data_IF_813905573342
#
_entry.id   IF_813905573342
#
_cell.length_a   1.000
_cell.length_b   1.000
_cell.length_c   1.000
_cell.angle_alpha   90.00
_cell.angle_beta   90.00
_cell.angle_gamma   90.00
#
_symmetry.space_group_name_H-M   'P 1'
#
loop_
_entity.id
_entity.type
_entity.pdbx_description
1 polymer ?
#
# COMPACT_ATOMS: atom_id res chain seq x y z
N UNK A 1 9.07 3.98 4.62
CA UNK A 1 10.87 3.69 4.55
C UNK A 1 11.37 4.25 5.46
N UNK A 2 11.59 3.26 6.40
CA UNK A 2 12.62 3.92 7.84
C UNK A 2 14.12 3.34 6.77
N UNK A 3 14.69 4.67 7.13
CA UNK A 3 16.19 3.93 7.35
C UNK A 3 16.82 2.56 8.58
N UNK A 4 16.97 1.68 7.33
CA UNK A 4 17.80 0.43 8.03
C UNK A 4 18.90 0.80 8.80
N UNK A 5 18.70 0.19 10.72
CA UNK A 5 19.80 0.46 11.36
C UNK A 5 21.18 -0.24 11.10
N UNK A 6 20.56 -0.86 10.18
CA UNK A 6 21.58 -1.69 9.23
C UNK A 6 21.81 -1.24 7.46
N UNK A 7 22.37 -0.28 6.80
CA UNK A 7 22.67 0.57 5.44
C UNK A 7 23.26 -0.86 4.70
N UNK A 8 22.30 -1.50 3.92
CA UNK A 8 22.79 -2.30 2.94
C UNK A 8 24.12 -1.94 2.37
N UNK A 9 25.06 -2.40 2.42
CA UNK A 9 26.73 -2.77 1.69
C UNK A 9 26.37 -2.97 0.10
N UNK A 10 27.64 -2.46 -0.28
CA UNK A 10 27.88 -2.42 -1.89
C UNK A 10 27.48 -4.17 -2.32
N UNK A 11 28.34 -4.97 -1.49
CA UNK A 11 27.92 -6.32 -2.34
C UNK A 11 26.68 -6.66 -2.08
N UNK A 12 25.52 -6.44 -0.77
CA UNK A 12 24.53 -7.14 -0.93
C UNK A 12 23.66 -6.09 -2.25
N UNK A 13 23.93 -4.53 -1.99
CA UNK A 13 23.30 -3.96 -3.37
C UNK A 13 23.61 -4.43 -4.61
N UNK A 14 24.67 -4.76 -4.93
CA UNK A 14 25.35 -5.78 -6.33
C UNK A 14 24.39 -6.95 -6.39
N UNK A 15 24.51 -7.82 -5.99
CA UNK A 15 23.67 -9.47 -5.37
C UNK A 15 22.08 -8.45 -5.79
N UNK A 16 21.64 -7.49 -4.78
CA UNK A 16 20.53 -7.42 -5.12
C UNK A 16 19.99 -7.06 -6.85
N UNK A 17 20.87 -6.00 -7.15
CA UNK A 17 20.94 -5.25 -8.47
C UNK A 17 20.91 -6.57 -9.76
N UNK A 18 21.59 -7.63 -9.61
CA UNK A 18 22.05 -8.36 -10.28
C UNK A 18 20.86 -9.58 -10.27
N UNK A 19 19.85 -9.60 -9.41
CA UNK A 19 18.48 -10.37 -9.30
C UNK A 19 17.49 -9.93 -9.89
N UNK A 20 17.65 -8.52 -9.50
CA UNK A 20 16.38 -7.53 -10.56
C UNK A 20 16.86 -7.19 -11.70
N UNK A 21 17.78 -7.49 -12.13
CA UNK A 21 17.74 -7.15 -13.64
C UNK A 21 17.70 -7.92 -14.20
N UNK A 22 17.66 -9.56 -13.96
CA UNK A 22 16.82 -10.88 -14.64
C UNK A 22 18.03 -10.70 -16.00
N UNK A 23 19.48 -10.18 -16.19
CA UNK A 23 20.23 -10.08 -17.62
C UNK A 23 21.35 -11.07 -17.19
N UNK A 24 21.59 -11.72 -18.06
CA UNK A 24 23.04 -12.43 -18.23
C UNK A 24 23.98 -11.70 -18.39
N UNK A 25 23.87 -9.86 -18.68
CA UNK A 25 24.95 -9.45 -18.60
C UNK A 25 25.29 -8.60 -17.16
N UNK A 26 26.60 -8.62 -16.99
CA UNK A 26 26.93 -8.16 -16.05
C UNK A 26 26.44 -6.76 -15.69
N UNK A 27 25.94 -6.26 -14.70
CA UNK A 27 25.29 -5.10 -13.66
C UNK A 27 26.51 -3.86 -13.43
N UNK A 28 26.46 -2.75 -14.09
CA UNK A 28 27.84 -1.75 -14.27
C UNK A 28 27.49 -0.48 -13.07
N UNK A 29 28.12 -0.17 -11.91
CA UNK A 29 27.73 0.65 -10.94
C UNK A 29 27.93 1.97 -11.39
N UNK A 30 26.95 2.67 -11.55
CA UNK A 30 26.97 4.13 -11.81
C UNK A 30 26.85 4.92 -10.83
N UNK A 31 28.54 5.55 -10.59
CA UNK A 31 28.68 6.28 -9.19
C UNK A 31 27.86 7.65 -8.97
N UNK A 32 27.18 7.99 -8.56
CA UNK A 32 26.35 9.01 -8.25
C UNK A 32 26.11 9.82 -6.76
N UNK A 33 27.08 10.93 -6.82
CA UNK A 33 27.26 11.37 -5.52
C UNK A 33 26.02 11.69 -4.60
N UNK A 34 24.83 12.41 -4.69
CA UNK A 34 23.74 12.54 -4.50
C UNK A 34 23.14 11.68 -3.62
N UNK A 35 23.38 10.59 -4.34
CA UNK A 35 22.39 9.21 -4.15
C UNK A 35 23.05 8.69 -3.44
N UNK A 36 24.41 8.31 -2.95
CA UNK A 36 25.72 7.75 -2.44
C UNK A 36 25.39 8.62 -0.82
N UNK A 37 25.32 10.07 -0.69
CA UNK A 37 25.12 11.12 0.34
C UNK A 37 23.99 11.63 1.35
N UNK A 38 22.64 10.84 0.14
CA UNK A 38 21.32 11.14 0.47
C UNK A 38 21.17 11.26 1.98
N UNK A 39 20.22 11.96 3.16
CA UNK A 39 19.87 11.91 3.72
C UNK A 39 18.36 10.48 4.27
N UNK A 40 17.56 10.78 2.78
CA UNK A 40 16.76 9.95 2.58
C UNK A 40 17.11 9.69 1.26
N UNK A 41 16.76 8.17 0.71
CA UNK A 41 16.67 7.15 0.23
C UNK A 41 18.59 7.07 -0.67
N UNK A 42 19.18 7.06 0.30
CA UNK A 42 20.63 7.02 -0.05
C UNK A 42 20.67 5.50 -0.40
N UNK A 43 21.69 5.34 -1.78
CA UNK A 43 21.06 3.70 -2.04
C UNK A 43 22.68 3.87 -3.21
N UNK A 44 22.61 2.89 -4.18
CA UNK A 44 23.36 2.77 -5.31
C UNK A 44 22.64 2.57 -6.32
N UNK A 45 23.61 2.74 -7.53
CA UNK A 45 22.58 2.79 -8.93
C UNK A 45 23.32 2.10 -9.55
N UNK A 46 22.93 1.08 -10.65
CA UNK A 46 23.65 0.07 -11.28
C UNK A 46 22.69 0.40 -12.80
N UNK A 47 23.54 0.10 -14.15
CA UNK A 47 23.15 0.03 -15.41
C UNK A 47 23.17 -1.27 -15.82
N UNK A 48 22.41 -2.02 -16.88
CA UNK A 48 23.36 -2.80 -17.40
C UNK A 48 22.21 -2.97 -19.15
N UNK A 49 22.74 -3.75 -19.76
CA UNK A 49 22.62 -3.90 -21.20
C UNK A 49 21.20 -4.37 -21.38
N UNK A 50 20.17 -4.19 -22.05
CA UNK A 50 19.12 -4.91 -22.18
C UNK A 50 18.84 -5.42 -23.23
N UNK A 51 18.52 -6.96 -23.04
CA UNK A 51 18.79 -7.52 -24.64
C UNK A 51 18.47 -7.25 -25.80
N UNK A 52 19.28 -7.58 -27.15
CA UNK A 52 19.05 -6.66 -27.94
C UNK A 52 17.49 -6.71 -28.42
N UNK A 53 16.74 -7.69 -28.46
CA UNK A 53 15.47 -7.73 -28.87
C UNK A 53 14.81 -6.71 -28.40
N UNK A 54 14.87 -6.18 -27.61
CA UNK A 54 14.52 -4.94 -26.82
C UNK A 54 14.90 -3.57 -28.09
N UNK A 55 14.20 -2.53 -28.03
CA UNK A 55 14.09 -1.26 -28.66
C UNK A 55 15.96 -0.37 -27.82
N UNK A 56 16.96 -0.51 -28.56
CA UNK A 56 18.21 -0.26 -27.69
C UNK A 56 18.04 0.90 -26.83
N UNK A 57 17.94 0.13 -25.54
CA UNK A 57 18.05 0.90 -24.22
C UNK A 57 18.87 -0.04 -23.26
N UNK A 58 19.67 0.33 -22.02
CA UNK A 58 20.17 0.69 -21.12
C UNK A 58 19.40 0.27 -20.08
N UNK A 59 19.56 -0.90 -19.05
CA UNK A 59 18.16 -1.10 -17.90
C UNK A 59 19.13 -0.25 -17.09
N UNK A 60 18.13 0.27 -15.84
CA UNK A 60 18.95 1.14 -14.26
C UNK A 60 18.34 0.00 -13.31
N UNK A 61 19.23 -0.13 -12.35
CA UNK A 61 18.68 -0.69 -10.76
C UNK A 61 19.49 0.33 -10.07
N UNK A 62 18.11 1.45 -8.97
CA UNK A 62 18.53 1.73 -7.95
C UNK A 62 18.31 0.58 -6.79
N UNK A 63 18.86 0.48 -5.63
CA UNK A 63 18.81 -0.12 -4.38
C UNK A 63 19.15 0.70 -3.54
N UNK A 64 18.37 0.90 -2.65
CA UNK A 64 18.35 2.63 -1.56
C UNK A 64 18.76 1.46 -0.46
N UNK A 65 19.26 1.95 0.75
CA UNK A 65 20.17 1.64 1.91
C UNK A 65 18.89 0.56 2.64
N UNK A 66 17.97 1.02 2.83
CA UNK A 66 16.54 0.51 3.55
C UNK A 66 15.96 -0.87 2.60
N UNK A 67 16.63 -1.40 1.47
CA UNK A 67 16.28 -2.73 0.93
C UNK A 67 15.37 -2.80 -0.27
N UNK A 68 14.64 -1.56 -0.16
CA UNK A 68 14.01 -1.28 -1.72
C UNK A 68 14.68 -1.00 -2.81
N UNK A 69 13.97 -1.54 -3.99
CA UNK A 69 14.62 -1.39 -5.42
C UNK A 69 13.60 -0.67 -6.42
N UNK A 70 14.02 -0.33 -7.14
CA UNK A 70 13.48 0.74 -8.72
C UNK A 70 13.86 0.34 -9.81
N UNK A 71 13.40 -0.45 -10.73
CA UNK A 71 14.04 -0.87 -11.84
C UNK A 71 13.38 -0.71 -13.36
N UNK A 72 14.24 -0.39 -14.40
CA UNK A 72 13.67 0.13 -15.38
C UNK A 72 14.26 0.22 -16.90
N UNK A 73 14.26 0.72 -17.96
CA UNK A 73 14.47 0.77 -19.10
C UNK A 73 15.36 1.99 -19.26
N UNK A 74 16.08 2.73 -19.79
CA UNK A 74 16.45 4.06 -19.98
C UNK A 74 16.06 4.19 -21.98
N UNK A 75 15.20 5.11 -21.75
CA UNK A 75 15.94 5.81 -23.27
C UNK A 75 14.55 5.57 -23.91
N UNK A 76 13.08 5.00 -23.04
CA UNK A 76 11.56 4.59 -23.68
C UNK A 76 10.79 5.66 -23.40
N UNK A 77 11.14 7.30 -22.14
CA UNK A 77 10.81 8.17 -21.96
C UNK A 77 11.82 9.32 -22.20
N UNK A 78 12.76 9.10 -22.69
CA UNK A 78 13.86 10.18 -22.88
C UNK A 78 14.99 10.34 -21.75
N UNK A 79 14.38 10.02 -20.56
CA UNK A 79 15.21 10.40 -19.18
C UNK A 79 16.59 9.67 -19.11
N UNK A 80 17.74 10.33 -18.93
CA UNK A 80 18.88 9.65 -18.53
C UNK A 80 18.93 9.10 -17.10
N UNK A 81 20.02 8.41 -16.27
CA UNK A 81 20.03 7.69 -15.13
C UNK A 81 20.63 8.70 -14.16
N UNK A 82 20.81 10.08 -14.73
CA UNK A 82 20.66 11.32 -13.33
C UNK A 82 19.41 11.36 -13.25
N UNK A 83 18.89 11.35 -14.00
CA UNK A 83 16.80 12.52 -13.56
C UNK A 83 16.19 11.40 -13.28
N UNK A 84 16.75 10.03 -13.81
CA UNK A 84 15.35 9.04 -12.48
C UNK A 84 16.49 9.20 -11.23
N UNK A 85 17.89 9.08 -10.77
CA UNK A 85 18.09 9.07 -10.15
C UNK A 85 16.85 10.36 -9.00
N UNK A 86 17.33 11.90 -9.43
CA UNK A 86 17.01 12.54 -9.24
C UNK A 86 15.64 12.73 -8.85
N UNK A 87 14.77 12.00 -9.91
CA UNK A 87 13.44 11.97 -9.28
C UNK A 87 13.47 10.98 -8.62
N UNK A 88 14.08 9.84 -7.85
CA UNK A 88 14.25 9.09 -6.79
C UNK A 88 14.20 10.05 -5.73
N UNK A 89 15.32 10.83 -5.62
CA UNK A 89 15.66 11.16 -4.73
C UNK A 89 14.54 12.16 -3.65
N UNK A 90 14.09 13.07 -4.86
CA UNK A 90 12.64 14.03 -5.18
C UNK A 90 11.84 13.28 -3.96
N UNK A 91 11.45 12.21 -4.95
CA UNK A 91 10.09 11.59 -4.47
C UNK A 91 10.34 10.87 -2.78
N UNK A 92 11.80 10.38 -2.51
CA UNK A 92 12.05 9.76 -1.70
C UNK A 92 11.78 11.01 -0.29
N UNK A 93 12.55 12.16 -1.05
CA UNK A 93 12.85 13.51 0.18
C UNK A 93 11.51 13.96 0.17
N UNK A 94 10.59 13.75 -0.56
CA UNK A 94 8.86 14.04 -0.39
C UNK A 94 7.86 13.37 0.59
N UNK A 95 8.38 12.09 0.43
CA UNK A 95 7.24 11.23 1.43
C UNK A 95 7.66 11.07 2.60
N UNK A 96 9.49 11.45 2.43
CA UNK A 96 10.12 11.57 4.24
C UNK A 96 10.10 13.14 4.81
N UNK A 97 9.17 13.99 4.20
CA UNK A 97 8.99 15.09 4.35
C UNK A 97 8.63 15.60 6.03
N UNK A 98 9.13 15.96 6.47
CA UNK A 98 8.08 16.59 8.04
C UNK A 98 7.04 17.70 7.83
N UNK A 99 5.61 17.10 8.62
CA UNK A 99 4.57 18.21 8.10
C UNK A 99 4.44 18.89 8.93
N UNK A 100 4.38 20.12 9.16
CA UNK A 100 4.28 21.40 9.97
C UNK A 100 2.46 21.14 10.98
N UNK A 101 2.23 21.40 11.94
CA UNK A 101 0.44 21.46 12.27
C UNK A 101 -0.28 22.53 11.43
N UNK A 102 0.65 23.49 11.26
CA UNK A 102 -0.18 24.86 10.10
C UNK A 102 -0.61 24.04 9.13
N UNK A 103 0.36 22.93 8.95
CA UNK A 103 -0.22 22.47 6.89
C UNK A 103 -1.10 21.29 7.54
N UNK A 104 -1.61 21.31 8.73
CA UNK A 104 -2.85 20.29 8.48
C UNK A 104 -3.93 20.72 9.15
N UNK A 105 -5.20 19.87 8.14
CA UNK A 105 -6.42 20.43 8.63
C UNK A 105 -6.96 19.62 10.09
N UNK A 106 -7.81 19.65 10.78
CA UNK A 106 -8.42 19.34 11.78
C UNK A 106 -8.62 17.76 11.81
N UNK A 107 -9.23 17.38 10.76
CA UNK A 107 -9.42 15.83 10.74
C UNK A 107 -8.04 15.15 10.27
N UNK A 108 -7.13 15.77 10.12
CA UNK A 108 -5.52 14.87 10.00
C UNK A 108 -5.08 14.85 11.55
N UNK A 109 -5.44 16.05 11.93
CA UNK A 109 -4.58 16.32 13.34
C UNK A 109 -5.35 15.27 14.06
N UNK A 110 -6.85 15.52 14.03
CA UNK A 110 -7.46 13.96 14.13
C UNK A 110 -7.34 12.80 14.14
N UNK A 111 -7.18 12.09 13.15
CA UNK A 111 -6.63 10.77 12.76
C UNK A 111 -5.41 10.13 13.16
N UNK A 112 -3.86 11.70 13.29
CA UNK A 112 -3.12 11.83 13.97
C UNK A 112 -2.98 11.22 15.13
N UNK A 113 -3.87 12.32 16.06
CA UNK A 113 -3.99 11.91 17.50
C UNK A 113 -4.72 10.31 17.97
N UNK A 114 -5.90 10.09 17.27
CA UNK A 114 -6.36 8.71 17.36
C UNK A 114 -5.06 7.15 16.97
N UNK A 115 -4.60 8.05 15.74
CA UNK A 115 -3.45 6.71 15.03
C UNK A 115 -2.08 6.54 16.48
N UNK A 116 -1.82 7.70 17.26
CA UNK A 116 -0.73 7.90 18.04
C UNK A 116 -1.30 7.20 19.47
N UNK A 117 -2.71 7.43 19.71
CA UNK A 117 -3.56 6.52 20.59
C UNK A 117 -3.87 5.18 20.72
N UNK A 118 -3.49 4.85 19.47
CA UNK A 118 -3.84 3.21 19.06
C UNK A 118 -5.10 3.06 19.19
N UNK A 119 -6.36 4.10 19.25
CA UNK A 119 -7.96 3.60 19.21
C UNK A 119 -8.53 3.68 17.83
N UNK A 120 -9.74 2.87 18.44
CA UNK A 120 -10.02 2.04 16.94
C UNK A 120 -10.72 3.58 15.90
N UNK A 121 -11.45 4.02 16.31
CA UNK A 121 -11.98 5.41 15.82
C UNK A 121 -11.78 6.42 16.21
N UNK A 122 -11.81 7.57 15.86
CA UNK A 122 -11.54 8.94 16.02
C UNK A 122 -12.67 9.50 17.24
N UNK A 123 -13.68 8.66 17.42
CA UNK A 123 -14.99 8.55 18.62
C UNK A 123 -14.45 8.15 19.53
N UNK A 124 -13.32 7.57 19.82
CA UNK A 124 -12.66 6.62 21.14
C UNK A 124 -11.55 7.27 21.49
N UNK A 125 -11.24 9.02 21.11
CA UNK A 125 -10.44 9.61 21.97
C UNK A 125 -10.90 10.06 23.06
N UNK A 126 -10.30 10.03 24.25
CA UNK A 126 -10.71 10.97 25.46
C UNK A 126 -10.08 12.29 25.03
N UNK A 127 -11.25 13.03 25.92
CA UNK A 127 -11.65 14.51 26.48
C UNK A 127 -11.67 16.03 24.91
N UNK A 128 -11.72 15.12 23.91
CA UNK A 128 -12.15 15.78 22.84
C UNK A 128 -13.69 16.42 22.53
N UNK A 129 -13.28 17.72 22.82
CA UNK A 129 -15.02 17.94 22.16
C UNK A 129 -16.22 17.76 21.40
N UNK A 130 -16.56 18.24 21.26
CA UNK A 130 -18.06 17.67 20.09
C UNK A 130 -17.38 18.44 18.82
N UNK A 131 -16.91 17.33 17.93
CA UNK A 131 -16.15 17.52 16.46
C UNK A 131 -17.44 17.43 15.54
N UNK A 132 -17.54 18.43 14.61
CA UNK A 132 -18.36 18.14 13.77
C UNK A 132 -18.53 16.65 12.90
N UNK A 133 -19.83 15.98 12.89
CA UNK A 133 -19.52 14.64 12.15
C UNK A 133 -19.33 14.31 10.53
N UNK A 134 -19.12 15.60 10.21
CA UNK A 134 -18.45 15.43 8.20
C UNK A 134 -16.45 15.37 9.14
N UNK A 135 -16.09 16.23 9.79
CA UNK A 135 -14.53 16.27 9.91
C UNK A 135 -14.24 14.85 10.80
N UNK A 136 -15.10 14.50 11.94
CA UNK A 136 -15.10 13.10 12.20
C UNK A 136 -14.84 11.70 11.33
N UNK A 137 -16.10 11.75 9.90
CA UNK A 137 -15.88 10.70 9.24
C UNK A 137 -14.64 11.32 8.10
N UNK A 138 -14.20 12.04 7.84
CA UNK A 138 -12.90 12.50 7.30
C UNK A 138 -11.59 12.03 7.41
N UNK A 139 -11.41 12.09 9.11
CA UNK A 139 -10.49 11.50 9.98
C UNK A 139 -10.78 10.32 10.19
N UNK A 140 -11.71 9.88 10.44
CA UNK A 140 -12.12 8.17 10.40
C UNK A 140 -11.46 7.32 9.13
N UNK A 141 -11.84 7.78 8.12
CA UNK A 141 -11.05 7.89 6.65
C UNK A 141 -9.49 7.66 6.35
N UNK A 142 -9.05 8.70 7.34
CA UNK A 142 -7.48 8.99 7.06
C UNK A 142 -7.04 7.96 8.18
N UNK A 143 -7.43 7.89 9.19
CA UNK A 143 -7.31 7.18 10.24
C UNK A 143 -7.05 5.27 9.34
N UNK A 144 -8.41 5.06 8.76
CA UNK A 144 -8.08 4.02 8.43
C UNK A 144 -7.33 3.99 7.15
N UNK A 145 -6.76 4.50 6.40
CA UNK A 145 -5.66 4.37 5.26
C UNK A 145 -4.56 4.15 6.12
N UNK A 146 -4.03 5.14 6.87
CA UNK A 146 -2.88 5.39 7.59
C UNK A 146 -2.72 3.70 8.51
N UNK A 147 -3.84 3.03 8.76
CA UNK A 147 -3.50 1.63 9.29
C UNK A 147 -3.72 0.46 8.69
N UNK A 148 -4.00 0.81 7.29
CA UNK A 148 -3.71 -0.50 6.18
C UNK A 148 -2.14 -0.25 5.42
N UNK A 149 -1.65 1.32 5.82
CA UNK A 149 0.02 1.37 5.32
C UNK A 149 0.73 -0.06 6.22
N UNK A 150 2.08 -0.31 5.99
CA UNK A 150 2.87 -0.72 6.44
C UNK A 150 3.42 -0.11 7.65
N UNK A 151 3.13 -0.40 8.79
CA UNK A 151 3.75 -0.59 9.88
C UNK A 151 5.14 1.01 10.23
N UNK A 152 4.68 1.76 10.68
CA UNK A 152 5.26 3.24 10.76
C UNK A 152 5.21 3.44 12.05
N UNK A 153 6.06 4.14 12.57
CA UNK A 153 5.84 4.46 14.00
C UNK A 153 5.52 5.85 14.11
N UNK A 154 5.26 6.91 13.02
CA UNK A 154 5.04 8.17 12.83
C UNK A 154 3.30 8.43 12.03
N UNK A 155 2.65 8.36 12.48
CA UNK A 155 0.88 8.94 11.47
C UNK A 155 1.27 9.99 10.61
N UNK A 156 2.33 10.90 10.92
CA UNK A 156 2.68 12.03 10.20
C UNK A 156 3.42 11.68 8.97
N UNK A 157 4.61 10.86 9.12
CA UNK A 157 5.44 10.47 8.45
C UNK A 157 4.75 9.35 7.20
N UNK A 158 3.32 8.36 7.85
CA UNK A 158 2.23 7.64 7.16
C UNK A 158 1.44 8.56 5.71
N UNK A 159 1.17 9.74 6.97
CA UNK A 159 0.44 11.00 6.05
C UNK A 159 1.14 11.87 4.91
N UNK A 160 1.97 11.77 4.57
CA UNK A 160 3.18 12.50 3.67
C UNK A 160 3.60 11.37 2.70
N UNK A 161 3.01 10.03 2.75
CA UNK A 161 2.99 9.51 1.75
C UNK A 161 1.89 9.54 1.08
N UNK A 162 0.74 10.12 1.38
CA UNK A 162 -0.48 10.22 0.84
C UNK A 162 -1.04 11.74 0.55
N UNK A 163 -0.46 12.01 -0.69
CA UNK A 163 -0.92 13.75 -0.55
C UNK A 163 -2.13 14.13 -1.01
N UNK A 164 -2.98 13.06 -1.17
CA UNK A 164 -4.67 12.95 -1.60
C UNK A 164 -5.19 13.35 -0.30
N UNK A 165 -4.26 13.08 0.48
CA UNK A 165 -5.10 13.06 2.25
C UNK A 165 -4.73 14.61 2.82
N UNK A 166 -3.38 14.82 2.77
CA UNK A 166 -3.22 16.08 2.52
C UNK A 166 -3.99 17.25 1.93
N UNK A 167 -4.58 17.22 1.06
CA UNK A 167 -5.87 18.13 0.68
C UNK A 167 -6.69 18.03 1.84
N UNK A 168 -7.38 19.41 1.66
CA UNK A 168 -8.95 19.70 2.09
C UNK A 168 -9.86 18.78 1.69
N UNK A 169 -10.62 17.87 2.86
CA UNK A 169 -11.93 17.32 2.09
C UNK A 169 -12.65 17.85 0.96
N UNK A 170 -13.08 17.06 0.24
CA UNK A 170 -13.77 17.49 -1.23
C UNK A 170 -15.25 17.84 -0.64
N UNK A 171 -15.70 19.03 -0.47
CA UNK A 171 -17.12 19.34 -0.13
C UNK A 171 -18.03 18.83 -0.81
N UNK A 172 -18.17 18.23 -2.05
CA UNK A 172 -18.67 17.67 -2.87
C UNK A 172 -19.44 15.79 -2.16
N UNK A 173 -18.28 15.11 -1.27
CA UNK A 173 -18.48 14.08 -0.97
C UNK A 173 -18.57 14.25 0.57
N UNK A 174 -19.96 13.65 0.84
CA UNK A 174 -20.75 13.75 2.19
C UNK A 174 -20.14 12.79 2.76
N UNK A 175 -19.59 11.95 2.14
CA UNK A 175 -19.19 10.41 3.39
C UNK A 175 -17.73 10.16 2.83
N UNK A 176 -17.25 9.79 3.69
CA UNK A 176 -16.24 8.70 3.19
C UNK A 176 -15.73 7.62 4.18
N UNK A 177 -16.92 7.32 5.27
CA UNK A 177 -16.65 5.68 5.64
C UNK A 177 -18.16 5.48 5.80
N UNK A 178 -18.04 4.01 6.31
CA UNK A 178 -19.58 3.44 6.29
C UNK A 178 -19.25 1.86 7.94
N UNK A 179 -20.44 1.98 8.45
CA UNK A 179 -20.06 0.80 9.34
C UNK A 179 -20.06 -0.54 8.54
N UNK A 180 -19.22 -1.13 9.01
CA UNK A 180 -19.27 -2.55 8.45
C UNK A 180 -20.59 -3.51 8.74
N UNK A 181 -21.26 -3.70 7.85
CA UNK A 181 -22.25 -3.83 7.86
C UNK A 181 -22.35 -5.51 8.85
N UNK A 182 -21.02 -6.02 8.97
CA UNK A 182 -21.20 -7.35 9.75
C UNK A 182 -21.01 -7.45 11.08
N UNK A 183 -19.65 -6.80 11.56
CA UNK A 183 -19.68 -6.40 12.80
C UNK A 183 -19.70 -4.83 13.28
N UNK A 184 -20.53 -3.70 12.69
CA UNK A 184 -20.21 -2.17 12.62
C UNK A 184 -18.89 -1.61 13.11
N UNK A 185 -17.26 -2.03 13.01
CA UNK A 185 -16.78 -1.61 12.52
C UNK A 185 -16.22 -0.17 11.40
N UNK A 186 -15.90 1.05 11.51
CA UNK A 186 -16.00 1.55 10.46
C UNK A 186 -15.11 0.81 9.37
N UNK A 187 -15.39 1.55 7.89
CA UNK A 187 -14.44 1.03 6.52
C UNK A 187 -14.37 1.88 5.84
N UNK A 188 -13.90 2.05 4.72
CA UNK A 188 -14.38 3.15 3.50
C UNK A 188 -15.20 2.82 2.89
N UNK A 189 -15.83 3.99 2.46
CA UNK A 189 -16.97 3.92 1.86
C UNK A 189 -16.84 3.94 -0.08
N UNK A 190 -17.24 2.78 -0.60
CA UNK A 190 -16.83 2.71 -2.08
C UNK A 190 -18.27 3.34 -2.84
N UNK A 191 -18.70 4.32 -3.58
CA UNK A 191 -20.07 3.95 -4.65
C UNK A 191 -20.32 2.89 -4.80
N UNK A 192 -19.42 2.24 -5.61
CA UNK A 192 -19.34 0.85 -6.22
C UNK A 192 -19.70 -0.12 -5.06
N UNK A 193 -19.50 -0.16 -3.87
CA UNK A 193 -19.81 -0.84 -2.91
C UNK A 193 -20.00 -0.60 -1.08
N UNK A 194 -20.97 -0.09 -1.67
CA UNK A 194 -21.71 0.42 -0.27
C UNK A 194 -21.92 -0.50 0.66
N UNK A 195 -21.78 -1.54 0.58
CA UNK A 195 -22.08 -2.61 1.69
C UNK A 195 -20.69 -3.23 2.17
N UNK A 196 -19.02 -2.46 1.54
CA UNK A 196 -18.03 -3.29 1.67
C UNK A 196 -18.01 -4.01 3.02
N UNK A 197 -17.59 -5.07 3.49
CA UNK A 197 -16.93 -5.58 5.28
C UNK A 197 -15.53 -4.99 5.36
N UNK A 198 -15.29 -4.53 6.59
CA UNK A 198 -13.75 -4.21 6.84
C UNK A 198 -12.81 -5.23 6.57
N UNK A 199 -11.54 -4.44 6.71
CA UNK A 199 -10.44 -5.68 6.52
C UNK A 199 -10.60 -6.45 7.29
N UNK A 200 -10.63 -6.46 8.82
CA UNK A 200 -10.63 -7.55 9.56
C UNK A 200 -11.75 -8.39 9.54
N UNK A 201 -12.38 -8.32 8.95
CA UNK A 201 -13.88 -9.37 8.43
C UNK A 201 -13.37 -9.98 7.28
N UNK A 202 -12.30 -9.28 5.99
CA UNK A 202 -12.15 -9.67 5.19
C UNK A 202 -10.89 -11.19 5.28
N UNK A 203 -10.18 -10.67 6.52
CA UNK A 203 -8.98 -11.13 6.73
C UNK A 203 -9.27 -12.83 7.27
N UNK A 204 -10.69 -12.80 7.71
CA UNK A 204 -10.96 -14.18 8.24
C UNK A 204 -12.11 -14.66 7.81
N UNK A 205 -12.46 -14.36 6.29
CA UNK A 205 -13.12 -15.07 5.15
C UNK A 205 -12.87 -16.81 4.93
N UNK A 206 -13.60 -17.52 4.85
CA UNK A 206 -13.58 -18.85 4.51
C UNK A 206 -14.20 -19.36 3.56
N UNK A 207 -13.76 -20.52 2.69
CA UNK A 207 -14.46 -21.22 1.92
C UNK A 207 -15.70 -21.81 2.92
N UNK A 208 -16.83 -22.62 1.80
CA UNK A 208 -17.95 -23.32 2.41
C UNK A 208 -17.01 -24.86 3.31
N UNK A 209 -16.51 -24.69 3.23
CA UNK A 209 -15.68 -25.87 4.14
C UNK A 209 -14.72 -25.43 5.79
N UNK A 210 -15.00 -23.80 5.59
CA UNK A 210 -14.18 -23.65 6.93
C UNK A 210 -12.98 -23.17 6.67
N UNK A 211 -12.02 -23.23 5.29
CA UNK A 211 -10.63 -23.66 4.94
C UNK A 211 -10.88 -21.41 4.85
N UNK A 212 -9.41 -20.90 5.65
CA UNK A 212 -9.68 -19.60 4.90
C UNK A 212 -8.80 -19.21 3.65
N UNK A 213 -9.76 -18.01 2.89
CA UNK A 213 -9.55 -17.67 1.65
C UNK A 213 -9.21 -16.32 1.37
N UNK A 214 -8.29 -15.72 0.02
CA UNK A 214 -8.33 -14.28 0.23
C UNK A 214 -8.71 -14.64 -0.79
N UNK A 215 -9.17 -12.85 -1.68
CA UNK A 215 -9.63 -12.91 -2.97
C UNK A 215 -8.68 -11.34 -3.73
N UNK A 216 -8.66 -11.77 -4.51
CA UNK A 216 -7.99 -11.23 -6.10
C UNK A 216 -8.90 -10.94 -7.22
N UNK A 217 -8.79 -9.37 -7.84
CA UNK A 217 -8.74 -9.46 -9.26
C UNK A 217 -8.04 -10.08 -10.06
N UNK A 218 -8.84 -10.94 -10.75
CA UNK A 218 -8.14 -12.11 -12.14
C UNK A 218 -7.30 -11.38 -12.65
N UNK A 219 -7.80 -10.05 -13.12
CA UNK A 219 -6.90 -9.41 -14.16
C UNK A 219 -7.23 -7.64 -13.88
N UNK A 220 -6.77 -6.57 -14.76
CA UNK A 220 -6.93 -5.11 -14.67
C UNK A 220 -7.93 -4.88 -15.34
N UNK A 221 -8.70 -5.76 -16.38
CA UNK A 221 -10.31 -5.66 -16.73
C UNK A 221 -11.56 -6.39 -15.58
N UNK A 222 -10.84 -6.94 -14.56
CA UNK A 222 -12.02 -7.43 -13.21
C UNK A 222 -11.66 -8.93 -13.77
N UNK A 223 -12.58 -9.23 -13.28
CA UNK A 223 -12.77 -10.84 -12.94
C UNK A 223 -12.56 -10.84 -11.05
N UNK A 224 -12.74 -12.17 -10.44
CA UNK A 224 -12.27 -12.39 -9.10
C UNK A 224 -11.16 -14.16 -8.87
N UNK A 225 -10.66 -13.68 -8.36
CA UNK A 225 -9.67 -15.22 -8.22
C UNK A 225 -9.66 -15.93 -6.68
N UNK A 226 -9.84 -16.02 -5.70
CA UNK A 226 -9.91 -16.57 -4.32
C UNK A 226 -8.55 -17.64 -4.72
N UNK A 227 -7.75 -17.90 -3.86
CA UNK A 227 -6.42 -18.24 -3.66
C UNK A 227 -6.78 -18.56 -1.90
N UNK A 228 -6.14 -20.18 -1.33
CA UNK A 228 -6.12 -20.31 0.10
C UNK A 228 -5.35 -19.54 0.49
N UNK A 229 -5.05 -18.89 1.64
CA UNK A 229 -4.37 -18.61 2.82
C UNK A 229 -3.45 -19.99 3.19
N UNK A 230 -2.58 -19.82 3.02
CA UNK A 230 -1.19 -20.97 3.20
C UNK A 230 -1.11 -20.82 5.09
N UNK A 231 -1.35 -22.25 5.00
CA UNK A 231 -0.90 -22.35 6.67
C UNK A 231 0.73 -21.98 7.47
N UNK A 232 1.07 -22.12 5.78
CA UNK A 232 2.98 -22.44 6.23
C UNK A 232 3.50 -21.43 5.32
N UNK A 233 4.19 -20.19 5.64
CA UNK A 233 4.99 -19.49 4.30
C UNK A 233 5.85 -19.77 3.59
N UNK A 234 5.52 -21.08 2.99
CA UNK A 234 5.88 -21.85 1.23
C UNK A 234 5.67 -20.83 0.15
N UNK A 235 6.59 -19.90 -0.14
CA UNK A 235 6.26 -18.77 -0.85
C UNK A 235 5.53 -19.25 -2.52
N UNK A 236 5.78 -20.49 -2.96
CA UNK A 236 5.81 -20.92 -4.05
C UNK A 236 4.76 -21.18 -5.29
N UNK A 237 4.07 -21.13 -4.65
CA UNK A 237 1.92 -21.27 -5.39
C UNK A 237 1.06 -21.15 -4.44
N UNK A 238 0.07 -20.09 -4.53
CA UNK A 238 -1.22 -20.01 -3.89
C UNK A 238 -2.14 -21.17 -4.77
N UNK A 239 -2.44 -22.07 -3.61
CA UNK A 239 -3.74 -22.89 -4.17
C UNK A 239 -4.78 -22.09 -4.51
N UNK A 240 -5.39 -22.18 -5.79
CA UNK A 240 -6.71 -21.67 -6.27
C UNK A 240 -8.03 -22.39 -5.10
N UNK A 241 -8.62 -21.41 -4.84
CA UNK A 241 -10.48 -21.98 -4.40
C UNK A 241 -10.98 -22.12 -5.40
N UNK A 242 -11.24 -22.67 -6.17
CA UNK A 242 -11.86 -23.38 -7.36
C UNK A 242 -13.45 -22.96 -6.83
N UNK A 243 -14.17 -23.30 -5.66
CA UNK A 243 -15.29 -22.66 -5.02
C UNK A 243 -15.39 -21.55 -5.16
N UNK A 244 -14.97 -20.50 -4.36
CA UNK A 244 -15.34 -19.49 -4.31
C UNK A 244 -15.13 -18.72 -5.41
N UNK A 245 -13.76 -18.74 -5.99
CA UNK A 245 -13.44 -17.97 -7.43
C UNK A 245 -14.59 -18.40 -8.40
N UNK A 246 -15.71 -19.43 -8.59
CA UNK A 246 -16.93 -20.05 -9.64
C UNK A 246 -18.18 -19.04 -8.77
N UNK A 247 -18.39 -19.35 -7.51
CA UNK A 247 -19.68 -18.87 -6.64
C UNK A 247 -19.63 -17.51 -6.74
N UNK A 248 -18.31 -16.91 -6.31
CA UNK A 248 -18.30 -16.01 -6.06
C UNK A 248 -18.98 -15.83 -4.49
N UNK A 249 -18.67 -16.43 -4.00
CA UNK A 249 -19.74 -16.65 -2.53
C UNK A 249 -18.60 -17.05 -1.54
N UNK A 250 -18.42 -16.18 -0.62
CA UNK A 250 -17.19 -16.72 1.07
C UNK A 250 -18.15 -16.56 2.17
N UNK A 251 -17.14 -16.83 3.15
CA UNK A 251 -17.93 -17.02 4.38
C UNK A 251 -17.52 -16.21 5.15
N UNK A 252 -18.42 -15.60 6.30
CA UNK A 252 -17.74 -14.89 7.44
C UNK A 252 -17.01 -16.20 8.63
N UNK A 253 -16.67 -15.63 9.38
CA UNK A 253 -16.42 -16.71 10.86
C UNK A 253 -17.43 -16.92 11.52
N UNK A 254 -18.69 -16.57 10.85
CA UNK A 254 -19.87 -16.80 11.98
C UNK A 254 -20.93 -17.80 10.82
N UNK A 255 -20.22 -17.77 9.64
CA UNK A 255 -21.09 -18.91 8.73
C UNK A 255 -22.30 -18.00 7.93
N UNK A 256 -21.90 -16.75 8.31
CA UNK A 256 -22.21 -15.12 7.34
C UNK A 256 -22.26 -15.15 5.59
N UNK A 257 -23.15 -15.95 4.84
CA UNK A 257 -21.80 -16.06 3.39
C UNK A 257 -22.52 -14.29 2.83
N UNK A 258 -21.10 -13.73 2.62
CA UNK A 258 -20.98 -12.74 1.69
C UNK A 258 -20.34 -12.98 -0.21
N UNK A 259 -21.01 -12.12 -0.35
CA UNK A 259 -20.73 -12.04 -1.94
C UNK A 259 -19.65 -11.26 -2.51
N UNK A 260 -18.33 -11.91 -2.86
CA UNK A 260 -17.51 -11.46 -3.74
C UNK A 260 -17.66 -10.78 -5.18
N UNK A 261 -17.35 -9.79 -5.26
CA UNK A 261 -17.17 -8.81 -6.26
C UNK A 261 -15.81 -8.08 -6.25
N UNK A 262 -15.32 -8.50 -7.60
CA UNK A 262 -13.78 -8.29 -7.77
C UNK A 262 -12.84 -8.61 -6.43
N UNK A 263 -11.72 -7.88 -5.63
CA UNK A 263 -11.19 -8.20 -4.50
C UNK A 263 -11.83 -7.18 -3.73
N UNK A 264 -12.83 -7.37 -3.64
CA UNK A 264 -14.07 -6.67 -2.57
C UNK A 264 -15.36 -7.84 -2.01
N UNK A 265 -15.53 -8.07 -1.12
CA UNK A 265 -16.34 -8.78 -0.03
C UNK A 265 -17.60 -8.13 0.02
N UNK A 266 -18.70 -8.39 -0.15
CA UNK A 266 -19.74 -7.48 0.28
C UNK A 266 -21.03 -8.30 1.42
N UNK A 267 -21.38 -7.52 1.61
CA UNK A 267 -22.12 -8.18 2.50
C UNK A 267 -23.86 -8.49 1.48
N UNK A 268 -24.24 -9.59 1.53
CA UNK A 268 -25.71 -10.01 0.57
C UNK A 268 -26.47 -9.17 1.32
N UNK A 269 -27.55 -8.70 0.29
CA UNK A 269 -28.99 -8.41 0.67
C UNK A 269 -29.32 -9.45 0.97
N UNK A 270 -29.99 -9.35 2.32
CA UNK A 270 -30.86 -9.40 2.62
C UNK A 270 -32.56 -9.98 1.96
N UNK A 271 -32.89 -10.87 1.43
CA UNK A 271 -33.89 -11.03 0.58
C UNK A 271 -34.82 -10.97 1.82
#
# INVERSE_FOLDING_TARGET
MGDSEHPLSYEEALYTAQREARSTTPVRRYRHALLESAVHGRGYAFEHDVAPESPAGSGYVIVSAGGSVRSGVLGFDGKSLDQVIDDHLAHIAHINREIADAELGEAQLLAIAAYDAQVAQVSDLRGQEIVDDEVRDYADYILLVLRTAKPNPSARRLLAHFDSLLAERDPRRRQYTHPCPHCGRITGLSERYSRAVCARCVDHMTDGSGRPVRVFNASLSGGRIAYFVPHVASHTTLDECVEVTKSGVAYLADGTPVTVNEARFVASSRN
#
